data_IF_364924078813
#
_entry.id   IF_364924078813
#
_cell.length_a   1.000
_cell.length_b   1.000
_cell.length_c   1.000
_cell.angle_alpha   90.00
_cell.angle_beta   90.00
_cell.angle_gamma   90.00
#
_symmetry.space_group_name_H-M   'P 1'
#
loop_
_entity.id
_entity.type
_entity.pdbx_description
1 polymer ?
#
# COMPACT_ATOMS: atom_id res chain seq x y z
N UNK A 1 0.65 8.14 -20.36
CA UNK A 1 0.83 8.40 -18.79
C UNK A 1 1.76 9.02 -18.22
N UNK A 2 1.99 10.57 -17.90
CA UNK A 2 2.98 10.91 -17.14
C UNK A 2 3.49 9.79 -16.42
N UNK A 3 5.03 9.95 -16.40
CA UNK A 3 5.33 8.84 -15.43
C UNK A 3 5.42 9.20 -13.51
N UNK A 4 4.71 9.06 -13.23
CA UNK A 4 4.78 9.50 -11.70
C UNK A 4 5.49 8.63 -11.07
N UNK A 5 6.84 9.74 -10.55
CA UNK A 5 6.89 8.51 -9.44
C UNK A 5 6.87 8.96 -7.95
N UNK A 6 6.99 7.57 -7.18
CA UNK A 6 6.49 7.14 -6.38
C UNK A 6 6.97 7.59 -4.92
N UNK A 7 7.59 8.99 -5.02
CA UNK A 7 7.88 9.51 -3.73
C UNK A 7 6.99 10.46 -3.06
N UNK A 8 7.23 11.11 -2.07
CA UNK A 8 6.01 11.46 -1.16
C UNK A 8 5.85 12.99 -1.83
N UNK A 9 6.47 13.77 -2.13
CA UNK A 9 6.28 14.62 -2.82
C UNK A 9 5.69 14.82 -3.69
N UNK A 10 6.27 14.03 -4.97
CA UNK A 10 5.40 13.76 -6.05
C UNK A 10 4.04 13.06 -6.08
N UNK A 11 3.68 12.55 -5.10
CA UNK A 11 2.39 11.98 -4.68
C UNK A 11 1.57 12.83 -4.40
N UNK A 12 1.80 13.68 -3.51
CA UNK A 12 1.01 14.61 -2.66
C UNK A 12 1.09 16.13 -3.80
N UNK A 13 2.28 16.03 -4.27
CA UNK A 13 1.65 17.05 -5.77
C UNK A 13 0.26 16.75 -6.74
N UNK A 14 0.70 15.62 -7.12
CA UNK A 14 -0.46 14.74 -7.92
C UNK A 14 -2.03 14.87 -7.09
N UNK A 15 -1.79 14.35 -5.91
CA UNK A 15 -3.24 14.51 -5.45
C UNK A 15 -4.06 16.30 -5.32
N UNK A 16 -2.56 16.93 -4.56
CA UNK A 16 -3.42 18.54 -4.96
C UNK A 16 -3.58 18.82 -6.39
N UNK A 17 -3.20 18.16 -7.49
CA UNK A 17 -3.26 18.67 -8.71
C UNK A 17 -5.29 17.45 -9.54
N UNK A 18 -5.23 17.20 -8.70
CA UNK A 18 -6.72 16.14 -8.59
C UNK A 18 -6.56 15.03 -9.35
N UNK A 19 -5.37 14.23 -9.24
CA UNK A 19 -5.18 13.09 -8.76
C UNK A 19 -5.59 12.32 -8.30
N UNK A 20 -6.64 10.66 -8.49
CA UNK A 20 -7.46 9.92 -7.64
C UNK A 20 -6.40 9.02 -6.99
N UNK A 21 -6.54 8.59 -5.66
CA UNK A 21 -5.57 7.56 -5.51
C UNK A 21 -6.12 6.37 -5.97
N UNK A 22 -7.36 5.90 -6.48
CA UNK A 22 -7.59 4.84 -7.48
C UNK A 22 -6.51 4.66 -8.66
N UNK A 23 -6.22 5.84 -9.16
CA UNK A 23 -5.25 5.92 -10.28
C UNK A 23 -3.63 5.32 -9.79
N UNK A 24 -3.54 5.47 -8.95
CA UNK A 24 -2.60 5.61 -8.20
C UNK A 24 -2.33 3.57 -8.07
N UNK A 25 -3.63 3.38 -7.59
CA UNK A 25 -3.58 1.80 -7.25
C UNK A 25 -3.61 1.07 -8.45
N UNK A 26 -4.23 1.60 -9.52
CA UNK A 26 -4.32 1.33 -10.96
C UNK A 26 -2.75 1.20 -11.40
N UNK A 27 -2.16 2.21 -11.41
CA UNK A 27 -0.62 2.22 -12.03
C UNK A 27 0.33 1.27 -11.02
N UNK A 28 0.05 0.87 -9.75
CA UNK A 28 0.98 0.19 -9.04
C UNK A 28 0.73 -1.68 -9.57
N UNK A 29 -0.44 -1.64 -9.91
CA UNK A 29 -1.06 -2.78 -10.33
C UNK A 29 -0.15 -3.41 -11.60
N UNK A 30 0.08 -2.46 -12.13
CA UNK A 30 0.10 -2.60 -13.44
C UNK A 30 1.73 -2.97 -13.61
N UNK A 31 2.28 -1.56 -12.62
CA UNK A 31 3.47 -1.55 -12.57
C UNK A 31 4.36 -3.18 -11.90
N UNK A 32 3.50 -4.09 -11.31
CA UNK A 32 3.51 -4.99 -10.50
C UNK A 32 3.33 -5.99 -11.50
N UNK A 33 2.84 -6.00 -12.07
CA UNK A 33 2.39 -7.23 -13.42
C UNK A 33 3.86 -6.75 -14.12
N UNK A 34 4.13 -5.70 -14.57
CA UNK A 34 5.14 -5.69 -15.75
C UNK A 34 6.53 -6.20 -15.29
N UNK A 35 6.61 -5.93 -13.88
CA UNK A 35 8.07 -6.78 -13.26
C UNK A 35 7.80 -8.07 -13.47
N UNK A 36 7.04 -8.63 -13.52
CA UNK A 36 6.82 -10.10 -13.63
C UNK A 36 7.66 -11.28 -12.46
N UNK A 37 8.23 -10.59 -11.68
CA UNK A 37 9.01 -11.20 -10.43
C UNK A 37 8.16 -11.56 -9.47
N UNK A 38 8.02 -13.47 -9.46
CA UNK A 38 7.07 -13.96 -8.05
C UNK A 38 8.12 -13.52 -6.70
N UNK A 39 9.25 -13.34 -6.54
CA UNK A 39 10.08 -12.89 -5.67
C UNK A 39 9.61 -11.94 -5.07
N UNK A 40 9.19 -10.55 -5.19
CA UNK A 40 8.82 -9.27 -4.57
C UNK A 40 8.12 -9.70 -3.70
N UNK A 41 6.99 -10.75 -3.69
CA UNK A 41 6.09 -10.61 -2.56
C UNK A 41 5.74 -11.93 -2.10
N UNK A 42 5.52 -11.94 -1.07
CA UNK A 42 4.76 -13.16 -0.23
C UNK A 42 3.55 -13.02 -0.27
N UNK A 43 2.78 -12.25 0.40
CA UNK A 43 1.67 -11.50 0.47
C UNK A 43 1.35 -10.48 -0.21
N UNK A 44 0.44 -10.22 -1.52
CA UNK A 44 -0.18 -9.14 -2.08
C UNK A 44 -1.96 -8.91 -2.56
N UNK A 45 -1.70 -8.13 -1.60
CA UNK A 45 -3.59 -7.88 -0.96
C UNK A 45 -4.13 -7.71 -2.57
N UNK A 46 -5.61 -7.70 -2.41
CA UNK A 46 -6.07 -7.67 -3.47
C UNK A 46 -6.66 -6.39 -4.09
N UNK A 47 -6.64 -5.93 -5.46
CA UNK A 47 -6.75 -4.69 -5.80
C UNK A 47 -7.94 -3.74 -4.80
N UNK A 48 -9.17 -4.37 -4.89
CA UNK A 48 -10.54 -4.00 -4.50
C UNK A 48 -10.05 -3.81 -2.79
N UNK A 49 -9.07 -4.63 -2.46
CA UNK A 49 -9.00 -4.34 -0.59
C UNK A 49 -8.00 -2.68 -0.82
N UNK A 50 -7.34 -2.59 -1.55
CA UNK A 50 -6.55 -1.41 -1.89
C UNK A 50 -7.73 -0.18 -2.03
N UNK A 51 -8.48 -0.04 -2.70
CA UNK A 51 -9.14 0.42 -3.47
C UNK A 51 -10.82 0.98 -2.29
N UNK A 52 -10.59 0.09 -1.22
CA UNK A 52 -11.41 0.13 0.40
C UNK A 52 -11.18 0.99 0.92
N UNK A 53 -9.80 0.65 1.06
CA UNK A 53 -8.87 1.41 1.72
C UNK A 53 -8.56 3.16 1.49
N UNK A 54 -8.57 3.05 0.09
CA UNK A 54 -8.54 4.34 -0.49
C UNK A 54 -10.04 5.23 -0.24
N UNK A 55 -11.19 4.23 -0.07
CA UNK A 55 -12.20 5.05 0.17
C UNK A 55 -12.75 5.74 1.60
N UNK A 56 -11.71 5.17 2.67
CA UNK A 56 -11.74 5.59 3.80
C UNK A 56 -10.91 6.40 4.25
N UNK A 57 -9.67 6.90 3.27
CA UNK A 57 -8.69 7.83 3.58
C UNK A 57 -9.41 9.32 3.95
N UNK A 58 -10.76 9.90 3.38
CA UNK A 58 -11.32 10.92 3.87
C UNK A 58 -10.63 11.85 2.35
N UNK A 59 -11.20 13.50 2.99
CA UNK A 59 -10.18 14.41 2.06
C UNK A 59 -9.00 14.65 1.91
N UNK A 60 -8.23 14.93 1.25
CA UNK A 60 -6.57 15.28 1.31
C UNK A 60 -6.46 16.33 2.10
N UNK A 61 -5.62 16.15 3.18
CA UNK A 61 -4.79 16.05 4.24
C UNK A 61 -3.71 15.99 5.19
N UNK A 62 -2.86 16.22 3.86
CA UNK A 62 -0.97 16.17 3.89
C UNK A 62 -0.63 16.72 5.71
N UNK A 63 -1.37 17.60 5.81
CA UNK A 63 -0.73 18.31 7.02
C UNK A 63 -1.19 17.63 8.64
N UNK A 64 -2.13 16.72 8.33
CA UNK A 64 -2.65 15.81 9.74
C UNK A 64 -2.28 14.02 9.60
N UNK A 65 -1.90 13.92 8.60
CA UNK A 65 -1.88 12.62 7.82
C UNK A 65 -0.81 12.94 6.77
N UNK A 66 0.63 13.05 7.22
CA UNK A 66 2.02 13.12 6.31
C UNK A 66 2.52 12.28 5.17
N UNK A 67 1.42 10.85 5.64
CA UNK A 67 1.71 9.71 4.69
C UNK A 67 0.26 9.59 3.61
N UNK A 68 -0.58 10.72 3.76
CA UNK A 68 -1.74 10.36 2.87
C UNK A 68 -1.82 10.18 1.58
N UNK A 69 -2.29 8.75 1.52
CA UNK A 69 -2.69 8.29 0.12
C UNK A 69 -1.15 7.93 -0.42
N UNK A 70 -0.06 7.75 0.25
CA UNK A 70 1.37 7.23 0.03
C UNK A 70 1.14 5.44 0.33
N UNK A 71 1.44 5.09 -0.98
CA UNK A 71 1.22 3.16 -1.12
C UNK A 71 2.82 3.22 -0.15
N UNK A 72 3.17 1.84 0.10
CA UNK A 72 4.12 1.45 1.20
C UNK A 72 4.14 -0.20 1.14
N UNK A 73 5.25 -0.99 1.46
CA UNK A 73 5.40 -2.17 1.37
C UNK A 73 5.56 -2.54 3.26
N UNK A 74 5.19 -3.78 3.58
CA UNK A 74 5.31 -4.21 4.96
C UNK A 74 6.58 -5.41 4.34
N UNK A 75 7.70 -5.76 5.09
CA UNK A 75 7.87 -6.54 5.17
C UNK A 75 7.33 -7.89 6.05
N UNK A 76 7.08 -9.19 5.36
CA UNK A 76 6.55 -10.54 6.14
C UNK A 76 6.82 -10.62 7.10
N UNK A 77 7.58 -9.94 7.98
CA UNK A 77 7.61 -10.64 9.69
C UNK A 77 7.17 -9.39 10.59
N UNK A 78 6.70 -8.32 10.18
CA UNK A 78 5.81 -7.49 10.84
C UNK A 78 4.25 -7.41 10.48
N UNK A 79 3.40 -6.73 11.33
CA UNK A 79 2.28 -7.84 11.56
C UNK A 79 1.22 -6.30 10.62
N UNK A 80 0.51 -7.08 9.87
CA UNK A 80 -0.36 -6.35 9.26
C UNK A 80 -2.05 -6.59 9.23
N UNK A 81 -2.71 -6.55 10.06
CA UNK A 81 -4.62 -6.99 10.36
C UNK A 81 -4.89 -7.34 9.25
N UNK A 82 -5.61 -8.50 8.95
CA UNK A 82 -5.91 -9.24 7.48
C UNK A 82 -5.02 -9.63 6.87
N UNK A 83 -3.91 -9.90 6.76
CA UNK A 83 -3.15 -10.44 6.26
C UNK A 83 -2.27 -11.66 6.78
N UNK A 84 -1.86 -12.44 6.31
CA UNK A 84 -0.79 -13.28 7.10
C UNK A 84 0.31 -12.50 7.84
N UNK A 85 1.25 -12.85 8.18
CA UNK A 85 2.28 -12.95 8.74
C UNK A 85 2.73 -14.42 9.00
N UNK A 86 4.02 -14.62 8.00
CA UNK A 86 4.87 -15.53 7.39
C UNK A 86 6.42 -15.65 7.95
N UNK A 87 6.91 -14.62 8.12
CA UNK A 87 7.99 -14.77 8.33
C UNK A 87 9.16 -15.57 7.15
N UNK A 88 8.64 -15.31 5.82
CA UNK A 88 9.00 -16.20 5.09
C UNK A 88 8.76 -17.86 4.84
N UNK A 89 8.35 -18.36 5.92
CA UNK A 89 7.95 -19.58 6.30
C UNK A 89 6.99 -20.24 6.48
N UNK A 90 6.32 -21.28 5.83
CA UNK A 90 4.76 -21.36 5.33
C UNK A 90 4.20 -21.95 7.28
N UNK A 91 5.02 -22.94 7.30
CA UNK A 91 4.95 -23.88 9.24
C UNK A 91 4.46 -22.48 10.07
N UNK A 92 5.14 -21.43 10.00
CA UNK A 92 4.98 -20.26 10.79
C UNK A 92 3.79 -19.33 10.93
N UNK A 93 3.36 -19.70 9.30
CA UNK A 93 1.96 -18.71 9.37
C UNK A 93 0.98 -18.76 10.32
N UNK A 94 0.91 -16.79 10.75
CA UNK A 94 -0.61 -16.65 11.93
C UNK A 94 -1.09 -15.69 10.80
N UNK A 95 -1.95 -15.27 11.63
CA UNK A 95 -2.88 -14.27 11.13
C UNK A 95 -3.29 -12.94 12.93
N UNK A 96 -2.17 -11.94 12.54
CA UNK A 96 -2.52 -10.81 13.41
C UNK A 96 -3.58 -10.44 13.92
N UNK A 97 -4.40 -10.33 15.09
CA UNK A 97 -5.63 -9.46 15.07
C UNK A 97 -5.31 -8.15 15.20
N UNK A 98 -3.87 -6.99 15.35
CA UNK A 98 -4.23 -6.34 14.68
C UNK A 98 -2.11 -5.89 14.03
N UNK A 99 -2.49 -4.60 13.65
CA UNK A 99 -1.58 -3.71 13.22
C UNK A 99 -0.11 -3.64 14.45
N UNK A 100 0.92 -3.90 13.81
CA UNK A 100 1.91 -3.90 14.39
C UNK A 100 2.25 -2.37 14.76
N UNK A 101 3.12 -1.97 15.70
CA UNK A 101 2.77 -0.41 16.47
C UNK A 101 3.22 0.36 15.30
N UNK A 102 4.23 -0.59 14.49
CA UNK A 102 4.78 0.92 13.43
C UNK A 102 3.47 0.60 12.37
N UNK A 103 2.97 0.03 12.20
CA UNK A 103 1.92 0.27 11.10
C UNK A 103 0.67 1.14 11.15
N UNK A 104 0.32 0.84 12.59
CA UNK A 104 -0.66 1.89 12.84
C UNK A 104 -0.63 3.38 13.21
N UNK A 105 0.86 3.72 12.58
CA UNK A 105 1.19 4.91 13.78
C UNK A 105 0.81 6.14 12.72
#
# INVERSE_FOLDING_TARGET
MSDIHFDIASLHAAYRGGLAVGDVIATIFTRIEAADDPGIFIHLAAKADFLAQAAALGPFDPATKPLWGIPFAVKDNIDVAGMPTTAACAEYTYWPEKDATVVTR
#
